data_IF_021567271240
#
_entry.id   IF_021567271240
#
_cell.length_a   1.000
_cell.length_b   1.000
_cell.length_c   1.000
_cell.angle_alpha   90.00
_cell.angle_beta   90.00
_cell.angle_gamma   90.00
#
_symmetry.space_group_name_H-M   'P 1'
#
loop_
_entity.id
_entity.type
_entity.pdbx_description
1 polymer ?
#
# COMPACT_ATOMS: atom_id res chain seq x y z
N UNK A 1 23.67 -13.56 0.14
CA UNK A 1 22.82 -14.94 0.21
C UNK A 1 21.88 -15.10 -1.01
N UNK A 2 21.33 -16.21 -1.50
CA UNK A 2 20.11 -16.36 -2.08
C UNK A 2 19.15 -15.67 -2.11
N UNK A 3 17.66 -15.11 -2.57
CA UNK A 3 16.94 -14.16 -2.45
C UNK A 3 15.80 -14.94 -1.54
N UNK A 4 15.89 -16.52 -1.43
CA UNK A 4 14.92 -17.12 -1.33
C UNK A 4 14.37 -16.46 -0.17
N UNK A 5 12.93 -16.69 0.36
CA UNK A 5 12.01 -16.58 1.34
C UNK A 5 12.83 -16.96 2.81
N UNK A 6 12.57 -16.80 3.80
CA UNK A 6 12.97 -17.63 5.59
C UNK A 6 11.44 -17.68 5.83
N UNK A 7 11.79 -19.01 6.41
CA UNK A 7 10.50 -19.55 7.21
C UNK A 7 9.96 -18.66 8.53
N UNK A 8 8.94 -18.15 8.88
CA UNK A 8 8.42 -17.67 9.95
C UNK A 8 7.65 -18.82 10.41
N UNK A 9 8.32 -18.69 12.25
CA UNK A 9 8.78 -17.58 12.64
C UNK A 9 10.59 -18.12 12.49
N UNK A 10 11.72 -16.92 12.80
CA UNK A 10 10.96 -15.52 13.29
C UNK A 10 10.73 -14.20 12.13
N UNK A 11 9.81 -13.48 12.81
CA UNK A 11 9.13 -12.85 11.47
C UNK A 11 10.30 -11.39 11.47
N UNK A 12 10.46 -10.74 10.13
CA UNK A 12 11.24 -9.92 10.31
C UNK A 12 11.06 -8.55 11.03
N UNK A 13 9.98 -8.27 11.67
CA UNK A 13 10.00 -7.67 12.64
C UNK A 13 10.70 -8.04 14.14
N UNK A 14 11.15 -9.18 14.38
CA UNK A 14 12.10 -9.29 15.67
C UNK A 14 13.29 -9.57 14.97
N UNK A 15 13.42 -10.33 13.62
CA UNK A 15 15.19 -10.98 13.34
C UNK A 15 14.99 -10.71 11.83
N UNK A 16 15.25 -8.98 11.39
CA UNK A 16 15.09 -9.47 10.17
C UNK A 16 16.37 -8.58 9.15
N UNK A 17 16.43 -7.56 8.74
CA UNK A 17 17.79 -7.36 7.93
C UNK A 17 19.39 -7.49 8.83
N UNK A 18 20.06 -8.04 8.62
CA UNK A 18 21.34 -8.51 9.64
C UNK A 18 20.86 -8.84 10.54
N UNK A 19 20.09 -9.71 10.95
CA UNK A 19 19.73 -9.99 12.57
C UNK A 19 18.85 -8.52 13.16
N UNK A 20 18.97 -7.94 12.70
CA UNK A 20 17.96 -6.53 13.54
C UNK A 20 16.93 -6.45 12.92
N UNK A 21 15.88 -6.14 14.24
CA UNK A 21 14.52 -6.23 13.76
C UNK A 21 14.48 -5.36 12.31
N UNK A 22 13.15 -5.44 11.39
CA UNK A 22 13.31 -5.02 10.56
C UNK A 22 11.56 -4.78 9.94
N UNK A 23 11.16 -3.98 9.23
CA UNK A 23 9.61 -3.95 9.16
C UNK A 23 9.29 -3.15 7.32
N UNK A 24 9.14 -4.11 6.69
CA UNK A 24 9.22 -3.87 5.27
C UNK A 24 7.98 -3.28 4.72
N UNK A 25 8.00 -2.29 3.87
CA UNK A 25 7.10 -1.43 3.80
C UNK A 25 6.68 -1.03 2.02
N UNK A 26 5.74 -1.61 1.36
CA UNK A 26 5.71 -0.73 -0.06
C UNK A 26 6.05 0.37 -0.21
N UNK A 27 6.60 1.06 -1.30
CA UNK A 27 6.39 2.83 -1.37
C UNK A 27 5.27 2.99 -1.30
N UNK A 28 4.12 2.83 -1.72
CA UNK A 28 2.70 3.57 -1.48
C UNK A 28 2.68 3.74 -0.17
N UNK A 29 2.75 2.55 0.89
CA UNK A 29 2.28 2.81 2.06
C UNK A 29 3.15 3.80 2.84
N UNK A 30 4.70 3.90 2.77
CA UNK A 30 5.64 4.53 3.09
C UNK A 30 5.45 6.44 2.51
N UNK A 31 5.15 6.69 1.43
CA UNK A 31 4.97 8.05 0.49
C UNK A 31 3.41 8.38 0.91
N UNK A 32 2.50 7.61 1.57
CA UNK A 32 1.15 8.11 1.70
C UNK A 32 1.25 8.31 3.25
N UNK A 33 1.96 8.37 4.04
CA UNK A 33 1.94 8.46 5.45
C UNK A 33 2.44 10.17 5.87
N UNK A 34 3.33 10.73 5.33
CA UNK A 34 3.81 12.26 5.60
C UNK A 34 2.42 12.83 5.13
N UNK A 35 1.74 12.55 4.02
CA UNK A 35 0.49 13.50 3.78
C UNK A 35 -0.92 13.04 4.61
N UNK A 36 -0.69 11.63 5.08
CA UNK A 36 -2.19 11.75 6.27
C UNK A 36 -1.62 12.06 7.36
N UNK A 37 -0.46 12.68 8.26
CA UNK A 37 0.32 13.13 9.16
C UNK A 37 0.40 14.58 8.66
N UNK A 38 0.20 15.06 7.87
CA UNK A 38 -0.14 16.61 7.51
C UNK A 38 -1.63 17.24 7.47
N UNK A 39 -2.63 16.33 6.70
CA UNK A 39 -3.95 16.46 6.45
C UNK A 39 -4.84 16.30 7.76
N UNK A 40 -4.07 14.97 8.55
CA UNK A 40 -4.91 14.34 9.65
C UNK A 40 -5.57 12.78 9.19
N UNK A 41 -5.41 12.18 10.47
CA UNK A 41 -5.98 10.73 9.58
C UNK A 41 -7.61 10.68 9.71
N UNK A 42 -8.18 11.15 9.85
CA UNK A 42 -9.61 11.16 9.70
C UNK A 42 -10.09 11.97 8.36
N UNK A 43 -8.79 12.71 8.09
CA UNK A 43 -9.41 12.94 6.35
C UNK A 43 -9.08 11.36 5.23
N UNK A 44 -8.03 10.65 5.80
CA UNK A 44 -7.37 9.82 5.37
C UNK A 44 -8.79 8.59 5.17
N UNK A 45 -9.01 8.65 6.59
CA UNK A 45 -10.14 7.49 6.81
C UNK A 45 -11.20 7.96 6.43
N UNK A 46 -11.75 8.89 5.85
CA UNK A 46 -12.99 9.80 5.54
C UNK A 46 -13.62 9.00 3.84
N UNK A 47 -11.84 8.62 3.27
CA UNK A 47 -12.01 8.05 1.99
C UNK A 47 -12.00 6.46 2.07
N UNK A 48 -13.05 6.43 1.05
CA UNK A 48 -13.26 4.45 0.97
C UNK A 48 -14.39 4.17 2.00
N UNK A 49 -14.01 2.97 2.27
CA UNK A 49 -15.14 2.18 3.40
C UNK A 49 -14.76 1.86 4.48
N UNK A 50 -15.26 1.32 5.44
CA UNK A 50 -15.18 1.06 6.46
C UNK A 50 -14.43 -0.26 6.28
N UNK A 51 -12.93 -0.24 7.08
CA UNK A 51 -12.23 -1.32 7.01
C UNK A 51 -11.03 -1.10 5.78
N UNK A 52 -11.34 -0.08 4.60
CA UNK A 52 -10.35 -0.12 3.84
C UNK A 52 -10.73 1.20 3.04
N UNK A 53 -9.77 2.07 3.80
CA UNK A 53 -9.93 3.87 3.69
C UNK A 53 -8.95 4.05 2.78
N UNK A 54 -8.93 5.50 2.57
CA UNK A 54 -7.87 6.18 1.58
C UNK A 54 -7.64 6.01 0.07
N UNK A 55 -6.68 6.77 0.12
CA UNK A 55 -7.19 6.39 -2.04
C UNK A 55 -5.68 5.38 -2.25
N UNK A 56 -6.27 4.79 -3.27
CA UNK A 56 -4.88 3.83 -4.18
C UNK A 56 -4.58 4.39 -5.37
N UNK A 57 -3.23 4.12 -5.59
CA UNK A 57 -2.79 4.02 -7.39
C UNK A 57 -2.95 2.87 -7.99
N UNK A 58 -3.94 3.09 -8.63
CA UNK A 58 -4.28 1.57 -9.33
C UNK A 58 -3.39 1.82 -10.98
N UNK A 59 -3.12 0.42 -11.68
CA UNK A 59 -2.74 0.36 -12.97
C UNK A 59 -2.98 -0.02 -13.35
N UNK A 60 -3.74 0.54 -14.56
CA UNK A 60 -4.59 -0.13 -15.69
C UNK A 60 -3.84 -0.66 -16.54
N UNK A 61 -4.16 -1.62 -17.04
CA UNK A 61 -3.34 -2.54 -18.16
C UNK A 61 -4.47 -3.53 -18.46
N UNK A 62 -3.43 -4.37 -19.78
CA UNK A 62 -4.16 -5.24 -20.56
C UNK A 62 -5.20 -4.34 -21.92
N UNK A 63 -6.41 -5.38 -22.03
CA UNK A 63 -7.22 -4.69 -22.81
C UNK A 63 -8.06 -3.88 -22.66
N UNK A 64 -7.36 -2.71 -22.45
CA UNK A 64 -7.98 -1.19 -22.15
C UNK A 64 -7.74 -0.28 -23.38
N UNK A 65 -8.82 0.44 -24.11
CA UNK A 65 -8.50 1.64 -24.71
C UNK A 65 -7.08 2.77 -25.02
N UNK A 66 -7.54 2.95 -23.07
CA UNK A 66 -5.97 3.97 -22.68
C UNK A 66 -5.61 3.49 -21.23
N UNK A 67 -4.48 3.20 -21.20
CA UNK A 67 -3.98 2.06 -20.28
C UNK A 67 -3.18 3.45 -19.55
N UNK A 68 -3.21 3.34 -18.24
CA UNK A 68 -2.92 4.54 -17.16
C UNK A 68 -2.16 4.13 -16.07
N UNK A 69 -1.97 4.82 -14.92
CA UNK A 69 -1.85 5.17 -13.74
C UNK A 69 -2.54 6.30 -12.84
N UNK A 70 -3.62 5.80 -12.39
CA UNK A 70 -4.50 6.96 -11.53
C UNK A 70 -4.72 6.31 -10.23
N UNK A 71 -4.58 8.07 -9.47
CA UNK A 71 -5.03 7.76 -8.29
C UNK A 71 -6.57 7.42 -7.95
N UNK A 72 -7.24 6.96 -7.24
CA UNK A 72 -8.47 7.03 -7.21
C UNK A 72 -8.61 6.32 -5.57
N UNK A 73 -10.17 6.83 -5.21
CA UNK A 73 -10.71 6.30 -4.11
C UNK A 73 -10.89 5.02 -3.54
N UNK A 74 -10.34 4.15 -2.97
CA UNK A 74 -10.26 2.80 -1.87
C UNK A 74 -11.63 2.79 -2.08
N UNK A 75 -12.36 1.61 -2.81
CA UNK A 75 -13.78 1.16 -2.99
C UNK A 75 -14.42 1.29 -3.92
N UNK A 76 -14.07 2.65 -4.96
CA UNK A 76 -14.65 2.83 -6.54
C UNK A 76 -14.96 1.31 -6.95
N UNK A 77 -16.00 1.08 -7.44
CA UNK A 77 -16.11 0.14 -8.18
C UNK A 77 -15.54 -0.22 -9.53
N UNK A 78 -14.82 -1.56 -9.77
CA UNK A 78 -14.28 -1.56 -11.14
C UNK A 78 -14.80 -0.98 -12.46
N UNK A 79 -15.75 -0.59 -12.56
CA UNK A 79 -16.63 -0.67 -14.09
C UNK A 79 -16.29 1.06 -13.93
N UNK A 80 -16.60 1.67 -12.87
CA UNK A 80 -16.06 3.07 -12.95
C UNK A 80 -14.74 3.47 -12.90
N UNK A 81 -14.05 2.94 -12.29
CA UNK A 81 -12.17 2.92 -12.48
C UNK A 81 -11.99 2.38 -13.82
#
# INVERSE_FOLDING_TARGET
>A
KKGMPRLKPPFPANVGLYGAPTTVNNVESIAVAPTILRRGADWFAGLGRPNNTGTKLFCISGHVNKPCNVEEEMGIPLREL
#
